data_IF_897138028496
#
_entry.id   IF_897138028496
#
_cell.length_a   1.000
_cell.length_b   1.000
_cell.length_c   1.000
_cell.angle_alpha   90.00
_cell.angle_beta   90.00
_cell.angle_gamma   90.00
#
_symmetry.space_group_name_H-M   'P 1'
#
loop_
_entity.id
_entity.type
_entity.pdbx_description
1 polymer ?
#
# COMPACT_ATOMS: atom_id res chain seq x y z
N UNK A 1 23.29 22.29 40.51
CA UNK A 1 24.33 21.19 41.20
C UNK A 1 23.41 20.84 42.57
N UNK A 2 23.40 19.69 43.00
CA UNK A 2 24.52 18.99 43.58
C UNK A 2 24.96 17.45 42.22
N UNK A 3 26.11 17.31 41.65
CA UNK A 3 27.13 16.76 42.51
C UNK A 3 27.88 15.25 42.35
N UNK A 4 28.73 14.70 41.65
CA UNK A 4 28.88 13.23 41.42
C UNK A 4 29.84 13.06 40.06
N UNK A 5 30.66 12.77 40.34
CA UNK A 5 32.07 12.93 39.28
C UNK A 5 32.12 11.59 38.18
N UNK A 6 32.74 11.70 37.46
CA UNK A 6 33.47 10.72 36.24
C UNK A 6 34.37 9.62 36.37
N UNK A 7 34.36 8.17 36.32
CA UNK A 7 35.14 7.52 36.13
C UNK A 7 34.77 6.16 35.42
N UNK A 8 34.42 5.72 34.14
CA UNK A 8 35.70 4.55 33.99
C UNK A 8 35.67 3.46 34.39
N UNK A 9 34.94 2.46 33.78
CA UNK A 9 34.53 1.49 33.47
C UNK A 9 34.71 0.02 32.18
N UNK A 10 36.23 -0.67 32.43
CA UNK A 10 36.48 -1.38 31.39
C UNK A 10 36.14 -2.42 31.59
N UNK A 11 35.19 -3.25 30.49
CA UNK A 11 34.34 -4.24 30.65
C UNK A 11 35.81 -5.28 29.98
N UNK A 12 36.43 -5.82 31.33
CA UNK A 12 36.76 -7.18 31.33
C UNK A 12 36.02 -8.20 30.99
N UNK A 13 36.28 -9.54 29.96
CA UNK A 13 35.25 -10.72 29.71
C UNK A 13 35.53 -11.73 30.76
N UNK A 14 34.47 -12.22 30.97
CA UNK A 14 34.55 -13.57 31.97
C UNK A 14 33.09 -14.33 31.82
N UNK A 15 32.97 -15.07 31.58
CA UNK A 15 31.99 -15.91 31.05
C UNK A 15 31.80 -17.15 32.90
N UNK A 16 30.55 -16.60 33.21
CA UNK A 16 30.19 -17.85 34.36
C UNK A 16 28.68 -17.55 34.72
N UNK A 17 28.52 -18.85 34.50
CA UNK A 17 27.14 -19.30 34.29
C UNK A 17 26.34 -18.98 35.85
N UNK A 18 24.41 -19.02 36.19
CA UNK A 18 23.72 -19.43 37.15
C UNK A 18 22.37 -18.54 38.39
N UNK A 19 21.99 -18.22 37.47
CA UNK A 19 20.42 -18.31 38.14
C UNK A 19 20.31 -17.62 39.36
N UNK A 20 19.94 -16.64 39.71
CA UNK A 20 18.36 -16.16 38.80
C UNK A 20 17.51 -15.32 39.89
N UNK A 21 16.60 -14.27 39.02
CA UNK A 21 15.49 -13.58 39.46
C UNK A 21 14.79 -13.02 38.19
N UNK A 22 13.27 -13.85 38.72
CA UNK A 22 11.97 -13.10 37.93
C UNK A 22 11.79 -12.70 36.98
N UNK A 23 10.67 -13.74 35.89
CA UNK A 23 10.06 -13.10 34.43
C UNK A 23 9.48 -11.73 34.46
N UNK A 24 10.51 -10.74 33.55
CA UNK A 24 9.39 -9.86 32.95
C UNK A 24 7.97 -10.32 32.15
N UNK A 25 7.31 -9.97 32.32
CA UNK A 25 5.86 -9.73 31.11
C UNK A 25 6.46 -9.64 29.99
N UNK A 26 6.73 -10.73 28.68
CA UNK A 26 7.16 -10.69 27.31
C UNK A 26 7.29 -11.73 26.96
N UNK A 27 8.04 -13.18 27.14
CA UNK A 27 8.78 -13.81 26.57
C UNK A 27 7.79 -15.37 26.82
N UNK A 28 7.75 -15.84 25.11
CA UNK A 28 7.08 -16.63 24.86
C UNK A 28 8.25 -17.79 23.98
N UNK A 29 8.92 -18.41 25.25
CA UNK A 29 10.14 -19.11 24.23
C UNK A 29 9.94 -20.35 23.19
N UNK A 30 10.20 -19.92 22.06
CA UNK A 30 10.34 -21.13 20.89
C UNK A 30 11.69 -21.35 20.45
N UNK A 31 11.90 -22.30 20.34
CA UNK A 31 13.72 -23.05 19.92
C UNK A 31 14.03 -22.26 18.51
N UNK A 32 15.19 -21.87 18.49
CA UNK A 32 15.99 -21.33 17.67
C UNK A 32 15.80 -22.22 16.36
N UNK A 33 15.08 -22.11 15.62
CA UNK A 33 15.80 -22.84 14.15
C UNK A 33 16.46 -21.93 13.15
N UNK A 34 17.42 -22.26 12.56
CA UNK A 34 18.25 -21.73 11.28
C UNK A 34 17.63 -21.35 10.52
N UNK A 35 17.43 -20.66 9.79
CA UNK A 35 17.41 -20.17 8.75
C UNK A 35 17.68 -21.17 7.74
N UNK A 36 16.72 -21.85 7.22
CA UNK A 36 16.87 -22.58 5.85
C UNK A 36 16.39 -21.90 4.65
N UNK A 37 17.18 -21.74 4.02
CA UNK A 37 16.91 -21.26 2.71
C UNK A 37 15.99 -21.95 1.74
N UNK A 38 14.67 -22.03 2.14
CA UNK A 38 13.69 -22.73 1.52
C UNK A 38 13.32 -22.00 0.21
N UNK A 39 12.84 -22.35 -0.71
CA UNK A 39 12.86 -21.39 -2.23
C UNK A 39 11.47 -21.26 -1.77
N UNK A 40 11.27 -19.53 -2.43
CA UNK A 40 10.04 -18.34 -2.17
C UNK A 40 8.92 -19.29 -3.25
N UNK A 41 7.97 -20.44 -2.14
CA UNK A 41 6.96 -20.40 -2.76
C UNK A 41 5.70 -19.67 -2.47
N UNK A 42 6.04 -18.77 -1.33
CA UNK A 42 4.82 -17.75 -0.61
C UNK A 42 4.20 -16.59 -1.41
N UNK A 43 5.42 -16.67 -2.28
CA UNK A 43 4.54 -15.52 -3.17
C UNK A 43 3.99 -15.65 -4.11
N UNK A 44 4.36 -17.06 -5.03
CA UNK A 44 3.26 -17.27 -6.30
C UNK A 44 2.09 -17.62 -6.65
N UNK A 45 1.45 -18.24 -5.28
CA UNK A 45 0.31 -18.24 -4.56
C UNK A 45 -0.61 -16.73 -4.26
N UNK A 46 0.42 -16.13 -3.33
CA UNK A 46 -0.38 -14.93 -3.31
C UNK A 46 -0.90 -13.87 -4.31
N UNK A 47 0.12 -13.70 -5.33
CA UNK A 47 0.33 -13.23 -6.50
C UNK A 47 -0.68 -13.79 -7.34
N UNK A 48 -0.92 -15.17 -7.73
CA UNK A 48 -1.77 -15.84 -8.21
C UNK A 48 -3.27 -15.68 -8.25
N UNK A 49 -3.63 -15.71 -6.50
CA UNK A 49 -5.43 -15.05 -5.93
C UNK A 49 -5.11 -13.84 -6.02
N UNK A 50 -4.48 -12.98 -5.80
CA UNK A 50 -4.97 -11.49 -5.95
C UNK A 50 -4.99 -11.29 -7.51
N UNK A 51 -4.35 -11.96 -8.54
CA UNK A 51 -4.91 -11.46 -10.03
C UNK A 51 -5.92 -11.52 -10.52
N UNK A 52 -6.43 -13.23 -9.45
CA UNK A 52 -8.11 -13.43 -9.67
C UNK A 52 -8.84 -13.11 -9.18
N UNK A 53 -8.45 -12.53 -7.97
CA UNK A 53 -9.80 -11.50 -7.17
C UNK A 53 -9.86 -10.09 -8.09
N UNK A 54 -8.63 -10.01 -8.74
CA UNK A 54 -8.68 -8.74 -9.60
C UNK A 54 -9.70 -8.43 -10.91
N UNK A 55 -9.50 -9.96 -11.75
CA UNK A 55 -10.37 -10.56 -12.94
C UNK A 55 -11.46 -10.68 -12.76
N UNK A 56 -12.04 -11.03 -11.26
CA UNK A 56 -13.49 -11.11 -10.82
C UNK A 56 -14.29 -9.96 -10.78
N UNK A 57 -13.01 -8.96 -9.69
CA UNK A 57 -14.03 -7.67 -10.19
C UNK A 57 -14.34 -6.79 -11.14
N UNK A 58 -12.88 -6.96 -12.23
CA UNK A 58 -13.28 -6.62 -13.22
C UNK A 58 -14.35 -7.05 -14.34
N UNK A 59 -14.95 -8.41 -14.11
CA UNK A 59 -15.38 -9.39 -15.17
C UNK A 59 -16.71 -8.58 -14.50
N UNK A 60 -16.92 -8.46 -12.87
CA UNK A 60 -18.25 -7.86 -12.62
C UNK A 60 -18.74 -6.65 -12.74
N UNK A 61 -17.63 -5.13 -12.86
CA UNK A 61 -18.26 -4.37 -13.27
C UNK A 61 -18.14 -3.94 -14.90
N UNK A 62 -17.77 -4.81 -16.03
CA UNK A 62 -18.36 -4.65 -17.47
C UNK A 62 -20.07 -5.10 -17.40
N UNK A 63 -20.05 -6.45 -16.50
CA UNK A 63 -21.66 -6.58 -16.34
C UNK A 63 -22.45 -5.68 -15.70
N UNK A 64 -22.31 -4.88 -15.34
CA UNK A 64 -23.59 -3.97 -14.09
C UNK A 64 -23.92 -3.06 -14.80
N UNK A 65 -24.74 -3.23 -16.18
CA UNK A 65 -25.78 -2.72 -16.38
C UNK A 65 -27.17 -2.87 -15.84
N UNK A 66 -27.21 -3.03 -15.07
CA UNK A 66 -29.20 -2.94 -14.07
C UNK A 66 -29.05 -4.59 -13.48
N UNK A 67 -28.70 -4.96 -12.11
CA UNK A 67 -29.17 -6.01 -11.33
C UNK A 67 -28.24 -7.43 -11.44
N UNK A 68 -27.57 -7.45 -10.53
CA UNK A 68 -26.90 -8.92 -10.52
C UNK A 68 -25.54 -8.75 -9.58
N UNK A 69 -25.78 -8.58 -8.71
CA UNK A 69 -23.83 -9.26 -8.30
C UNK A 69 -24.82 -10.20 -6.80
N UNK A 70 -25.17 -10.77 -7.70
CA UNK A 70 -25.63 -12.64 -7.34
C UNK A 70 -23.70 -13.16 -7.24
N UNK A 71 -23.39 -12.72 -5.68
CA UNK A 71 -21.95 -13.62 -5.07
C UNK A 71 -22.86 -14.85 -4.83
N UNK A 72 -22.03 -15.89 -6.17
CA UNK A 72 -22.22 -17.18 -6.00
C UNK A 72 -21.02 -17.69 -5.20
N UNK A 73 -21.76 -17.70 -3.97
CA UNK A 73 -21.26 -18.63 -2.50
C UNK A 73 -20.91 -20.06 -2.81
N UNK A 74 -20.74 -20.88 -3.55
CA UNK A 74 -20.51 -22.04 -3.03
C UNK A 74 -18.82 -22.48 -2.79
N UNK A 75 -18.46 -22.21 -1.78
CA UNK A 75 -17.11 -23.25 -2.05
C UNK A 75 -15.68 -22.42 -2.14
N UNK A 76 -16.00 -20.95 -1.47
CA UNK A 76 -14.33 -20.37 -1.31
C UNK A 76 -13.70 -20.19 -0.38
N UNK A 77 -12.96 -20.42 0.78
CA UNK A 77 -12.58 -20.97 1.76
C UNK A 77 -11.83 -19.62 2.35
N UNK A 78 -11.86 -19.75 3.42
CA UNK A 78 -11.08 -17.83 4.16
C UNK A 78 -10.54 -17.11 3.37
N UNK A 79 -9.43 -17.32 2.72
CA UNK A 79 -8.50 -16.21 1.43
C UNK A 79 -9.74 -15.48 1.19
N UNK A 80 -11.16 -16.01 0.10
CA UNK A 80 -12.06 -14.85 -0.09
C UNK A 80 -12.29 -13.68 0.69
N UNK A 81 -12.49 -13.94 1.89
CA UNK A 81 -12.90 -12.96 3.18
C UNK A 81 -11.78 -11.79 3.28
N UNK A 82 -10.63 -11.93 2.96
CA UNK A 82 -9.30 -10.90 3.07
C UNK A 82 -9.25 -10.59 1.29
N UNK A 83 -9.61 -10.71 0.48
CA UNK A 83 -9.79 -10.37 -0.52
C UNK A 83 -11.63 -9.77 -1.48
N UNK A 84 -12.54 -10.51 -0.23
CA UNK A 84 -14.11 -9.55 -0.71
C UNK A 84 -14.19 -8.73 -0.58
N UNK A 85 -13.43 -7.78 0.62
CA UNK A 85 -13.83 -6.23 0.76
C UNK A 85 -12.78 -5.66 -0.44
N UNK A 86 -12.00 -5.74 -0.93
CA UNK A 86 -11.09 -5.53 -2.35
C UNK A 86 -11.80 -5.39 -3.49
N UNK A 87 -12.69 -6.69 -3.43
CA UNK A 87 -13.13 -7.13 -4.41
C UNK A 87 -14.68 -5.80 -4.68
N UNK A 88 -15.44 -5.68 -3.31
CA UNK A 88 -16.54 -5.07 -3.23
C UNK A 88 -16.08 -3.64 -3.22
N UNK A 89 -14.86 -2.80 -2.67
CA UNK A 89 -14.72 -1.49 -2.95
C UNK A 89 -14.52 -1.23 -4.49
N UNK A 90 -13.67 -2.11 -4.87
CA UNK A 90 -13.91 -1.91 -6.52
C UNK A 90 -15.00 -1.22 -7.00
N UNK A 91 -16.24 -1.11 -6.86
CA UNK A 91 -17.11 -1.44 -7.76
C UNK A 91 -17.92 -0.35 -7.06
N UNK A 92 -17.07 0.44 -6.17
CA UNK A 92 -17.39 1.75 -5.24
C UNK A 92 -17.86 2.72 -6.94
N UNK A 93 -18.73 4.20 -6.86
CA UNK A 93 -19.36 4.90 -7.72
C UNK A 93 -17.21 6.01 -7.71
N UNK A 94 -17.25 6.85 -8.48
CA UNK A 94 -16.62 7.85 -7.99
C UNK A 94 -17.12 8.69 -7.32
N UNK A 95 -15.88 9.45 -6.54
CA UNK A 95 -15.91 10.26 -5.23
C UNK A 95 -15.46 11.67 -5.81
N UNK A 96 -15.65 12.80 -5.11
CA UNK A 96 -15.18 13.99 -4.85
C UNK A 96 -14.01 13.59 -4.37
N UNK A 97 -12.71 15.00 -4.36
CA UNK A 97 -11.56 14.69 -3.91
C UNK A 97 -11.79 14.72 -2.31
N UNK A 98 -12.42 15.68 -2.16
CA UNK A 98 -12.58 16.19 -0.12
C UNK A 98 -13.10 14.98 0.32
N UNK A 99 -14.08 14.05 -0.57
CA UNK A 99 -14.66 12.48 0.14
C UNK A 99 -13.52 11.49 0.37
N UNK A 100 -12.45 11.35 -0.42
CA UNK A 100 -11.37 11.00 -0.95
C UNK A 100 -10.43 11.02 0.18
N UNK A 101 -10.06 12.15 0.71
CA UNK A 101 -9.35 12.96 1.94
C UNK A 101 -9.76 12.65 2.82
N UNK A 102 -10.97 13.00 3.09
CA UNK A 102 -11.81 12.75 4.36
C UNK A 102 -11.24 11.28 4.94
N UNK A 103 -10.87 9.92 4.36
CA UNK A 103 -10.67 9.14 4.80
C UNK A 103 -8.86 8.57 4.60
N UNK A 104 -7.97 9.95 3.92
CA UNK A 104 -6.72 9.06 4.09
C UNK A 104 -6.24 9.18 5.76
N UNK A 105 -5.28 8.15 5.60
CA UNK A 105 -4.86 7.40 7.04
C UNK A 105 -5.60 6.73 7.94
N UNK A 106 -6.72 6.79 7.39
CA UNK A 106 -7.65 5.35 8.27
C UNK A 106 -7.05 4.32 7.55
N UNK A 107 -7.13 3.15 8.74
CA UNK A 107 -7.16 2.06 8.68
C UNK A 107 -8.74 1.77 7.68
N UNK A 108 -8.88 1.00 6.57
CA UNK A 108 -10.15 0.74 5.72
C UNK A 108 -9.96 -0.36 5.20
N UNK A 109 -10.22 -1.77 5.45
CA UNK A 109 -10.65 -2.61 5.04
C UNK A 109 -11.10 -2.50 3.26
N UNK A 110 -10.40 -3.28 2.42
CA UNK A 110 -10.71 -2.75 1.06
C UNK A 110 -9.77 -1.72 0.12
N UNK A 111 -9.50 -0.59 1.40
CA UNK A 111 -8.56 0.23 0.57
C UNK A 111 -7.48 0.82 0.92
N UNK A 112 -7.04 1.73 0.58
CA UNK A 112 -5.19 2.16 0.96
C UNK A 112 -5.11 3.78 0.83
N UNK A 113 -4.13 4.09 1.22
CA UNK A 113 -4.04 5.27 1.11
C UNK A 113 -2.68 5.34 -0.21
N UNK A 114 -2.75 6.36 -1.22
CA UNK A 114 -2.85 7.00 -2.35
C UNK A 114 -2.39 8.38 -2.66
N UNK A 115 -1.09 8.77 -3.02
CA UNK A 115 -0.83 9.50 -2.93
C UNK A 115 -0.91 10.67 -4.40
N UNK A 116 -1.89 11.60 -4.68
CA UNK A 116 -1.95 11.68 -6.36
C UNK A 116 -0.74 12.19 -6.81
N UNK A 117 0.54 12.86 -6.58
CA UNK A 117 1.62 13.15 -6.78
C UNK A 117 2.56 11.97 -5.96
N UNK A 118 2.65 10.93 -6.29
CA UNK A 118 3.73 9.75 -6.28
C UNK A 118 4.67 9.85 -4.99
N UNK A 119 5.24 9.13 -3.77
CA UNK A 119 6.00 9.24 -3.12
C UNK A 119 6.85 10.20 -3.85
N UNK A 120 7.58 8.61 -4.52
CA UNK A 120 8.96 8.77 -5.39
C UNK A 120 9.47 9.73 -5.98
N UNK A 121 8.01 10.62 -6.46
CA UNK A 121 8.35 11.84 -7.03
C UNK A 121 8.82 12.58 -6.11
N UNK A 122 9.03 12.79 -5.35
CA UNK A 122 9.06 13.50 -4.25
C UNK A 122 10.88 13.51 -3.85
N UNK A 123 11.05 12.76 -3.60
CA UNK A 123 12.95 12.45 -3.89
C UNK A 123 13.70 12.75 -5.07
N UNK A 124 13.08 12.35 -6.47
CA UNK A 124 13.19 12.57 -7.79
C UNK A 124 13.45 14.18 -8.04
N UNK A 125 12.49 14.26 -7.90
CA UNK A 125 12.14 16.00 -8.40
C UNK A 125 12.32 17.02 -7.28
N UNK A 126 13.20 16.49 -6.06
CA UNK A 126 13.07 17.41 -4.49
C UNK A 126 11.68 18.42 -4.37
N UNK A 127 10.66 17.85 -4.67
CA UNK A 127 9.36 18.43 -3.76
C UNK A 127 9.91 18.14 -2.48
N UNK A 128 9.03 19.04 -1.94
CA UNK A 128 8.70 19.19 -0.43
C UNK A 128 8.09 18.38 0.82
N UNK A 129 9.08 17.50 1.28
CA UNK A 129 8.19 16.52 2.12
C UNK A 129 6.82 16.77 2.60
N UNK A 130 6.61 18.28 3.23
CA UNK A 130 5.56 18.75 3.20
C UNK A 130 4.55 18.79 2.63
N UNK A 131 4.52 18.86 0.99
CA UNK A 131 3.46 18.61 -0.13
C UNK A 131 3.35 17.09 -0.41
N UNK A 132 4.38 16.62 -0.40
CA UNK A 132 4.53 14.97 -0.72
C UNK A 132 3.30 14.47 0.33
N UNK A 133 3.51 14.40 2.05
CA UNK A 133 3.01 13.93 2.65
C UNK A 133 2.15 14.50 3.25
N UNK A 134 1.50 15.71 2.30
CA UNK A 134 0.79 16.83 3.00
C UNK A 134 -1.02 16.04 2.39
N UNK A 135 -1.76 16.52 3.55
CA UNK A 135 -3.22 16.24 3.72
C UNK A 135 -3.92 16.35 2.10
N UNK A 136 -3.60 17.39 1.22
CA UNK A 136 -3.92 17.54 0.10
C UNK A 136 -3.46 16.62 -1.09
N UNK A 137 -2.14 15.89 -0.90
CA UNK A 137 -1.63 15.29 -1.69
C UNK A 137 -2.37 13.48 -1.48
N UNK A 138 -2.53 13.36 -0.35
CA UNK A 138 -2.99 11.67 0.05
C UNK A 138 -5.06 11.26 0.56
N UNK A 139 -4.81 10.53 -0.18
CA UNK A 139 -6.59 10.22 -0.69
C UNK A 139 -6.74 8.78 0.07
N UNK A 140 -7.54 8.22 0.51
CA UNK A 140 -7.89 6.60 0.67
C UNK A 140 -8.79 6.27 -1.18
N UNK A 141 -8.22 5.38 -1.57
CA UNK A 141 -9.07 4.69 -2.66
C UNK A 141 -8.63 3.27 -2.83
N UNK A 142 -9.80 2.39 -3.33
CA UNK A 142 -10.49 1.40 -3.79
C UNK A 142 -9.01 0.33 -4.21
N UNK A 143 -8.25 -0.79 -2.93
CA UNK A 143 -6.82 -1.05 -3.47
C UNK A 143 -6.56 -1.68 -4.67
N UNK A 144 -7.56 -2.54 -5.29
CA UNK A 144 -7.53 -2.72 -6.64
C UNK A 144 -7.83 -1.69 -7.89
N UNK A 145 -8.16 -0.52 -8.03
CA UNK A 145 -8.00 0.49 -8.65
C UNK A 145 -6.65 1.08 -8.33
N UNK A 146 -6.18 1.44 -6.55
CA UNK A 146 -4.78 2.00 -6.50
C UNK A 146 -3.76 1.03 -7.38
N UNK A 147 -3.79 -0.48 -7.86
CA UNK A 147 -2.74 -1.14 -8.28
C UNK A 147 -3.01 -1.01 -9.49
N UNK A 148 -4.26 -0.74 -10.15
CA UNK A 148 -4.59 -0.26 -11.62
C UNK A 148 -3.88 0.94 -11.78
N UNK A 149 -3.71 2.11 -11.07
CA UNK A 149 -3.53 3.22 -11.26
C UNK A 149 -1.54 3.70 -11.12
N UNK A 150 -1.05 2.14 -10.16
CA UNK A 150 0.59 2.29 -10.69
C UNK A 150 0.64 1.36 -11.17
N UNK A 151 0.06 0.62 -11.97
CA UNK A 151 0.05 0.25 -12.89
C UNK A 151 0.42 1.09 -14.46
N UNK A 152 -0.66 1.79 -14.59
CA UNK A 152 -0.54 2.52 -15.63
C UNK A 152 0.53 3.80 -15.57
N UNK A 153 0.97 4.13 -14.49
CA UNK A 153 2.25 4.63 -14.13
C UNK A 153 3.14 4.34 -14.50
N UNK A 154 3.35 3.04 -14.39
CA UNK A 154 4.76 2.15 -15.43
C UNK A 154 4.86 1.65 -16.39
N UNK A 155 3.45 2.07 -17.48
CA UNK A 155 2.88 1.57 -19.06
C UNK A 155 3.32 2.90 -19.62
N UNK A 156 3.78 2.17 -20.79
CA UNK A 156 4.40 3.41 -21.91
C UNK A 156 2.67 3.73 -22.74
N UNK A 157 2.29 5.25 -22.47
CA UNK A 157 1.41 5.95 -23.27
C UNK A 157 1.03 6.84 -24.36
N UNK A 158 0.47 6.46 -25.51
CA UNK A 158 0.77 7.26 -26.42
C UNK A 158 0.44 8.99 -26.17
N UNK A 159 -0.27 8.88 -25.55
CA UNK A 159 -1.08 10.37 -24.74
C UNK A 159 0.16 11.35 -23.92
N UNK A 160 1.67 10.21 -23.99
CA UNK A 160 2.91 10.80 -23.25
C UNK A 160 3.77 11.06 -24.61
N UNK A 161 4.01 10.76 -25.34
CA UNK A 161 4.63 10.01 -26.43
C UNK A 161 5.47 9.07 -26.55
N UNK A 162 4.88 7.99 -25.67
CA UNK A 162 5.22 6.68 -25.83
C UNK A 162 6.05 6.25 -24.54
N UNK A 163 6.71 7.44 -24.10
CA UNK A 163 7.08 6.91 -22.34
C UNK A 163 6.18 6.52 -21.71
N UNK A 164 5.96 6.35 -20.33
CA UNK A 164 5.04 5.71 -19.74
C UNK A 164 5.10 6.99 -18.60
N UNK A 165 3.92 7.36 -17.74
CA UNK A 165 3.54 8.94 -17.30
C UNK A 165 4.87 9.36 -16.14
N UNK A 166 5.59 8.48 -15.49
CA UNK A 166 6.37 8.38 -14.53
C UNK A 166 7.72 9.03 -15.66
N UNK A 167 8.05 8.65 -16.37
CA UNK A 167 8.89 9.18 -17.23
C UNK A 167 8.44 10.46 -18.03
N UNK A 168 7.26 10.84 -18.35
CA UNK A 168 7.36 11.86 -18.99
C UNK A 168 7.12 13.33 -18.41
N UNK A 169 6.91 12.69 -16.97
CA UNK A 169 6.95 14.00 -15.46
C UNK A 169 8.14 14.27 -15.09
N UNK A 170 9.07 13.65 -15.48
CA UNK A 170 10.81 13.63 -15.02
C UNK A 170 11.07 15.43 -15.69
N UNK A 171 11.56 16.33 -14.85
CA UNK A 171 11.84 17.37 -14.29
C UNK A 171 10.51 18.57 -14.38
N UNK A 172 9.36 17.95 -14.58
CA UNK A 172 7.99 19.09 -14.65
C UNK A 172 8.16 19.31 -13.27
N UNK A 173 6.86 20.74 -13.10
CA UNK A 173 6.45 21.12 -11.83
C UNK A 173 5.45 20.15 -11.18
N UNK A 174 5.07 20.40 -9.92
CA UNK A 174 4.36 20.15 -8.67
C UNK A 174 2.87 19.87 -9.82
N UNK A 175 2.15 21.51 -10.08
CA UNK A 175 1.36 21.40 -10.80
C UNK A 175 0.84 20.33 -11.88
N UNK A 176 1.92 20.12 -12.93
CA UNK A 176 1.61 18.89 -13.68
C UNK A 176 1.64 17.56 -13.17
N UNK A 177 2.58 17.10 -11.92
CA UNK A 177 2.14 16.05 -11.57
C UNK A 177 0.80 15.52 -10.81
N UNK A 178 0.17 16.92 -10.08
CA UNK A 178 -1.43 16.94 -9.50
C UNK A 178 -1.94 16.81 -10.94
N UNK A 179 -2.00 17.11 -11.67
CA UNK A 179 -2.64 17.46 -12.92
C UNK A 179 -2.75 15.71 -13.39
N UNK A 180 -1.36 15.03 -13.91
CA UNK A 180 -1.50 13.54 -14.16
C UNK A 180 -1.86 13.03 -13.01
N UNK A 181 -1.67 13.23 -11.51
CA UNK A 181 -2.58 12.36 -10.78
C UNK A 181 -3.88 11.98 -10.96
N UNK A 182 -4.59 13.01 -11.29
CA UNK A 182 -5.99 13.60 -11.31
C UNK A 182 -6.34 12.76 -12.14
N UNK A 183 -6.06 13.28 -13.65
CA UNK A 183 -5.96 12.35 -14.43
C UNK A 183 -6.34 11.07 -14.68
N UNK A 184 -5.62 10.24 -13.99
CA UNK A 184 -5.43 8.96 -13.74
C UNK A 184 -6.67 8.59 -12.75
N UNK A 185 -6.90 9.32 -11.82
CA UNK A 185 -7.90 8.49 -11.14
C UNK A 185 -9.34 8.59 -11.39
N UNK A 186 -9.42 10.04 -12.32
CA UNK A 186 -10.58 9.99 -13.20
C UNK A 186 -10.80 8.57 -14.14
N UNK A 187 -9.54 8.30 -14.88
CA UNK A 187 -9.17 7.60 -15.37
C UNK A 187 -9.55 6.06 -15.00
N UNK A 188 -9.87 5.56 -14.38
CA UNK A 188 -10.20 4.51 -13.46
C UNK A 188 -11.12 5.06 -12.30
N UNK A 189 -11.99 5.56 -12.53
CA UNK A 189 -13.50 5.91 -12.08
C UNK A 189 -13.24 5.56 -10.30
N UNK A 190 -12.01 6.44 -9.78
CA UNK A 190 -11.71 6.80 -8.72
C UNK A 190 -12.35 8.52 -8.50
N UNK A 191 -12.09 9.28 -9.29
CA UNK A 191 -12.36 10.97 -8.77
C UNK A 191 -13.26 10.93 -10.02
N UNK A 192 -14.56 11.88 -9.38
CA UNK A 192 -15.68 12.30 -10.38
C UNK A 192 -14.92 13.56 -11.37
#
# INVERSE_FOLDING_TARGET
MPAGSPEGGQWTGGDGSGQSRQPGIGDNGGPALDPLKGPDVRSKDKVSKTQAAKAVAKANARRAGRIGAIITLIEAGHWLYSEYLSIRSYQDAPKTLAELQQHAGQSRPGYDDHHIVEQGAGSRERFPRSAVDGIDNVISIPRYKHHEITGWFNRRNPDFGMLTPRDYLRGRDWAEHVRVGHRALRQFKVLK
#
